data_IF_802630155006
#
_entry.id   IF_802630155006
#
_cell.length_a   1.000
_cell.length_b   1.000
_cell.length_c   1.000
_cell.angle_alpha   90.00
_cell.angle_beta   90.00
_cell.angle_gamma   90.00
#
_symmetry.space_group_name_H-M   'P 1'
#
loop_
_entity.id
_entity.type
_entity.pdbx_description
1 polymer ?
#
# COMPACT_ATOMS: atom_id res chain seq x y z
N UNK A 1 -0.67 -3.07 -7.28
CA UNK A 1 -1.38 -1.70 -6.44
C UNK A 1 -0.15 -1.95 -4.94
N UNK A 2 0.67 -0.46 -4.74
CA UNK A 2 1.01 -1.25 -3.38
C UNK A 2 -0.29 -0.64 -2.39
N UNK A 3 0.13 -1.57 -1.84
CA UNK A 3 -0.92 -1.72 -0.08
C UNK A 3 -0.11 -1.08 1.05
N UNK A 4 -0.91 -1.09 1.98
CA UNK A 4 -0.36 -0.12 2.92
C UNK A 4 1.04 -0.66 3.47
N UNK A 5 1.51 -2.00 3.69
CA UNK A 5 2.76 -2.88 3.92
C UNK A 5 3.72 -2.46 2.86
N UNK A 6 3.43 -2.05 1.64
CA UNK A 6 4.58 -1.66 0.75
C UNK A 6 4.79 -0.03 0.99
N UNK A 7 3.73 0.54 1.26
CA UNK A 7 4.09 2.06 1.54
C UNK A 7 4.60 1.70 2.93
N UNK A 8 4.38 1.55 3.20
CA UNK A 8 5.08 1.36 4.87
C UNK A 8 6.73 1.30 4.33
N UNK A 9 6.50 -0.06 4.09
CA UNK A 9 8.17 0.11 3.53
C UNK A 9 8.92 1.08 2.78
N UNK A 10 8.26 1.68 1.88
CA UNK A 10 8.72 2.90 1.09
C UNK A 10 8.82 4.46 2.20
N UNK A 11 7.94 4.49 3.09
CA UNK A 11 8.47 5.24 3.88
C UNK A 11 9.51 5.48 4.91
N UNK A 12 9.33 4.21 5.33
CA UNK A 12 10.74 3.28 5.79
C UNK A 12 12.40 4.02 5.17
N UNK A 13 12.41 3.13 4.14
CA UNK A 13 13.42 3.15 3.18
C UNK A 13 13.39 5.03 2.60
N UNK A 14 12.73 5.39 2.45
CA UNK A 14 12.71 7.05 1.59
C UNK A 14 13.31 8.09 2.91
N UNK A 15 12.47 8.21 4.16
CA UNK A 15 13.27 8.61 5.32
C UNK A 15 14.87 8.48 5.54
N UNK A 16 15.19 7.28 5.08
CA UNK A 16 17.21 7.10 5.54
C UNK A 16 17.85 8.18 4.62
N UNK A 17 16.66 8.76 3.36
CA UNK A 17 17.59 9.22 2.32
C UNK A 17 16.77 10.51 2.13
N UNK A 18 16.08 11.02 2.49
CA UNK A 18 15.60 12.39 2.40
C UNK A 18 15.19 13.14 3.90
N UNK A 19 14.99 12.94 5.10
CA UNK A 19 14.59 13.40 6.01
C UNK A 19 16.21 14.02 6.12
N UNK A 20 15.85 15.52 6.45
CA UNK A 20 16.77 16.57 7.01
C UNK A 20 17.40 16.69 5.21
N UNK A 21 17.23 16.59 4.28
CA UNK A 21 17.36 17.35 3.07
C UNK A 21 16.42 18.18 2.77
N UNK A 22 16.61 18.92 1.43
CA UNK A 22 15.95 20.28 1.30
C UNK A 22 15.84 20.38 -0.34
N UNK A 23 14.25 19.65 -0.55
CA UNK A 23 13.67 20.20 -1.35
C UNK A 23 13.91 21.54 -2.10
N UNK A 24 14.82 21.49 -3.42
CA UNK A 24 14.76 22.77 -4.08
C UNK A 24 14.27 22.83 -5.09
N UNK A 25 14.21 21.95 -5.97
CA UNK A 25 13.13 21.89 -7.10
C UNK A 25 12.20 21.15 -7.71
N UNK A 26 11.10 21.54 -8.07
CA UNK A 26 10.01 20.71 -8.68
C UNK A 26 9.84 20.72 -10.04
N UNK A 27 10.19 19.52 -10.92
CA UNK A 27 9.43 19.71 -12.10
C UNK A 27 8.38 18.75 -12.40
N UNK A 28 7.50 19.69 -13.22
CA UNK A 28 5.84 18.92 -13.18
C UNK A 28 5.91 18.05 -14.82
N UNK A 29 6.28 17.20 -15.31
CA UNK A 29 5.95 16.44 -16.39
C UNK A 29 4.97 16.04 -17.00
N UNK A 30 3.66 15.87 -15.70
CA UNK A 30 2.69 15.83 -16.08
C UNK A 30 1.47 16.21 -15.14
N UNK A 31 0.62 17.31 -15.21
CA UNK A 31 0.05 18.48 -14.69
C UNK A 31 -1.55 17.10 -13.93
N UNK A 32 -1.56 16.32 -14.45
CA UNK A 32 -3.10 15.27 -13.65
C UNK A 32 -1.67 14.32 -12.54
N UNK A 33 -0.62 14.56 -12.25
CA UNK A 33 0.19 13.80 -11.62
C UNK A 33 0.48 14.67 -10.12
N UNK A 34 0.45 15.66 -10.72
CA UNK A 34 0.50 17.13 -9.29
C UNK A 34 -0.68 18.47 -8.77
N UNK A 35 -1.02 18.56 -8.03
CA UNK A 35 -1.84 19.34 -7.41
C UNK A 35 -1.44 20.38 -6.73
N UNK A 36 -1.43 21.41 -6.59
CA UNK A 36 -1.38 22.49 -5.81
C UNK A 36 0.11 23.18 -6.22
N UNK A 37 0.83 24.52 -5.53
CA UNK A 37 1.93 24.86 -5.98
C UNK A 37 3.23 24.33 -5.67
N UNK A 38 4.08 24.53 -6.61
CA UNK A 38 5.15 23.41 -6.25
C UNK A 38 6.03 24.15 -4.93
N UNK A 39 6.49 23.51 -4.00
CA UNK A 39 7.37 23.84 -2.70
C UNK A 39 8.46 23.84 -2.57
N UNK A 40 9.24 24.58 -1.97
CA UNK A 40 10.39 24.07 -1.59
C UNK A 40 10.65 24.02 0.02
N UNK A 41 11.67 23.31 1.05
CA UNK A 41 12.05 23.44 2.47
C UNK A 41 12.55 22.26 2.90
N UNK A 42 12.66 22.39 3.80
CA UNK A 42 14.13 20.46 4.33
C UNK A 42 12.52 20.01 5.02
N UNK A 43 12.91 18.40 4.27
CA UNK A 43 12.39 17.57 5.34
C UNK A 43 12.31 17.52 6.46
N UNK A 44 11.33 17.30 7.32
CA UNK A 44 11.51 17.05 8.46
C UNK A 44 11.13 15.75 9.03
N UNK A 45 10.05 15.21 8.21
CA UNK A 45 9.39 13.54 8.50
C UNK A 45 8.76 13.41 7.36
N UNK A 46 8.29 12.48 7.52
CA UNK A 46 7.30 11.15 6.83
C UNK A 46 6.68 10.66 7.50
N UNK A 47 5.24 10.66 6.98
CA UNK A 47 3.97 10.07 7.54
C UNK A 47 3.30 9.81 6.79
N UNK A 48 2.58 8.16 7.12
CA UNK A 48 1.71 7.62 6.15
C UNK A 48 0.38 7.46 6.67
N UNK A 49 -0.58 7.42 6.34
CA UNK A 49 -1.62 7.21 5.74
C UNK A 49 -2.79 6.14 5.15
N UNK A 50 -2.60 5.35 6.00
CA UNK A 50 -3.29 3.84 5.05
C UNK A 50 -2.34 3.51 4.02
N UNK A 51 -2.41 3.70 2.16
CA UNK A 51 -1.70 3.67 1.15
C UNK A 51 -1.16 5.43 0.64
N UNK A 52 -1.07 6.30 1.63
CA UNK A 52 -0.99 7.50 1.52
C UNK A 52 0.34 7.93 1.65
N UNK A 53 1.78 8.50 1.45
CA UNK A 53 2.79 9.18 2.23
C UNK A 53 2.41 10.37 1.95
N UNK A 54 2.87 10.96 3.36
CA UNK A 54 2.88 12.89 3.68
C UNK A 54 4.28 13.04 3.87
N UNK A 55 5.25 13.54 2.93
CA UNK A 55 6.61 14.14 3.11
C UNK A 55 6.28 15.71 3.98
N UNK A 56 6.41 15.95 5.33
CA UNK A 56 6.31 17.26 6.13
C UNK A 56 7.77 18.07 5.57
N UNK A 57 7.15 19.75 5.22
CA UNK A 57 8.63 20.40 5.17
C UNK A 57 8.50 21.28 6.46
N UNK A 58 9.78 21.96 6.41
CA UNK A 58 9.85 23.43 7.54
C UNK A 58 8.90 24.16 7.10
N UNK A 59 8.61 24.57 6.04
CA UNK A 59 8.22 25.73 5.52
C UNK A 59 6.08 25.66 6.02
N UNK A 60 5.75 24.60 7.06
CA UNK A 60 4.32 24.06 7.06
C UNK A 60 3.80 23.32 5.33
N UNK A 61 4.17 23.16 4.99
CA UNK A 61 3.98 22.51 3.62
C UNK A 61 4.38 21.14 3.96
N UNK A 62 3.17 19.94 3.17
CA UNK A 62 3.30 18.90 3.16
C UNK A 62 3.07 18.53 1.24
N UNK A 63 3.76 17.51 0.99
CA UNK A 63 3.43 16.84 -0.12
C UNK A 63 3.15 15.08 0.10
N UNK A 64 1.46 14.95 -0.17
CA UNK A 64 1.00 14.08 -0.23
C UNK A 64 0.71 13.24 -0.91
N UNK A 65 1.75 12.44 -1.02
CA UNK A 65 2.27 11.33 -2.36
C UNK A 65 0.73 9.85 -2.09
N UNK A 66 0.17 9.49 -3.48
CA UNK A 66 -0.28 7.98 -3.92
C UNK A 66 -0.19 7.82 -4.62
N UNK A 67 0.29 6.43 -4.43
CA UNK A 67 1.10 5.68 -5.72
C UNK A 67 0.03 5.02 -6.61
N UNK A 68 -1.26 4.81 -6.21
CA UNK A 68 -2.50 4.39 -6.70
C UNK A 68 -1.74 2.49 -7.53
N UNK A 69 -2.39 2.23 -8.95
CA UNK A 69 -2.16 1.19 -9.25
C UNK A 69 -0.31 0.77 -9.78
N UNK A 70 0.32 1.64 -10.49
CA UNK A 70 1.58 2.16 -11.01
C UNK A 70 2.60 3.12 -10.76
N UNK A 71 2.58 3.78 -9.95
CA UNK A 71 3.05 4.63 -8.72
C UNK A 71 4.49 4.12 -8.55
N UNK A 72 5.58 4.77 -8.97
CA UNK A 72 6.96 4.41 -8.24
C UNK A 72 7.83 5.45 -7.59
N UNK A 73 8.18 5.71 -6.40
CA UNK A 73 8.89 6.40 -6.41
C UNK A 73 10.84 6.40 -6.36
N UNK A 74 11.22 6.40 -7.15
CA UNK A 74 12.73 6.08 -6.81
C UNK A 74 14.14 7.62 -6.89
N UNK A 75 14.84 7.09 -5.61
CA UNK A 75 15.75 8.35 -5.33
C UNK A 75 16.87 7.78 -5.76
N UNK A 76 17.56 8.62 -7.11
CA UNK A 76 18.99 8.20 -7.17
C UNK A 76 19.64 9.83 -6.05
N UNK A 77 20.68 9.11 -5.33
CA UNK A 77 21.58 9.67 -4.39
C UNK A 77 22.62 10.23 -5.73
N UNK A 78 23.31 11.50 -4.85
CA UNK A 78 24.64 12.02 -5.55
C UNK A 78 25.75 11.06 -5.37
N UNK A 79 25.71 10.34 -4.65
CA UNK A 79 26.64 8.64 -3.83
C UNK A 79 26.49 7.67 -5.30
N UNK A 80 25.32 7.82 -5.88
CA UNK A 80 25.17 6.79 -6.66
C UNK A 80 24.38 5.83 -6.25
N UNK A 81 24.07 5.48 -4.95
CA UNK A 81 23.05 5.32 -4.88
C UNK A 81 21.63 4.97 -5.13
N UNK A 82 20.97 3.85 -5.48
CA UNK A 82 19.54 4.32 -6.11
C UNK A 82 18.68 3.35 -5.29
N UNK A 83 17.77 4.12 -4.41
CA UNK A 83 16.19 3.54 -3.77
C UNK A 83 15.17 3.32 -4.69
N UNK A 84 14.56 2.39 -5.03
CA UNK A 84 13.39 2.74 -5.93
C UNK A 84 12.46 1.57 -5.10
N UNK A 85 11.48 1.91 -5.42
CA UNK A 85 9.95 1.56 -4.63
C UNK A 85 8.84 1.83 -5.35
N UNK A 86 7.85 0.98 -4.78
CA UNK A 86 6.38 1.20 -5.68
C UNK A 86 6.02 -0.02 -6.43
N UNK A 87 4.93 0.38 -7.57
CA UNK A 87 4.92 -1.18 -8.64
C UNK A 87 6.46 -1.61 -9.58
N UNK A 88 6.38 -2.68 -9.04
CA UNK A 88 7.64 -3.10 -9.64
C UNK A 88 7.34 -3.37 -11.00
N UNK A 89 8.70 -2.59 -12.16
CA UNK A 89 8.95 -2.73 -13.16
C UNK A 89 10.53 -2.75 -13.28
N UNK A 90 10.68 -2.79 -14.91
CA UNK A 90 11.90 -2.93 -15.21
C UNK A 90 12.63 -1.16 -15.25
N UNK A 91 11.82 -0.04 -15.15
CA UNK A 91 12.24 0.77 -14.88
C UNK A 91 12.96 1.17 -13.77
N UNK A 92 13.09 0.13 -12.69
CA UNK A 92 14.03 0.69 -11.31
C UNK A 92 15.31 0.61 -11.69
N UNK A 93 16.10 0.07 -12.82
CA UNK A 93 17.12 0.14 -13.10
C UNK A 93 17.23 1.02 -14.52
N UNK A 94 15.91 1.65 -15.00
CA UNK A 94 16.77 2.39 -16.39
C UNK A 94 16.89 3.81 -16.15
N UNK A 95 17.29 4.52 -17.06
CA UNK A 95 17.80 5.75 -16.87
C UNK A 95 16.77 6.66 -16.65
N UNK A 96 17.11 8.10 -15.72
CA UNK A 96 15.73 8.45 -15.41
C UNK A 96 16.48 9.81 -15.60
N UNK A 97 15.44 11.24 -16.13
CA UNK A 97 13.56 10.94 -16.17
C UNK A 97 13.92 9.91 -17.39
N UNK A 98 12.79 9.19 -17.69
CA UNK A 98 12.12 8.61 -18.91
C UNK A 98 10.94 9.05 -19.00
N UNK A 99 9.90 8.04 -20.12
CA UNK A 99 8.49 8.29 -20.43
C UNK A 99 7.54 8.09 -19.30
N UNK A 100 7.68 7.40 -18.19
CA UNK A 100 7.04 7.14 -17.30
C UNK A 100 7.12 8.23 -16.21
N UNK A 101 8.27 8.77 -16.00
CA UNK A 101 8.74 10.26 -14.92
C UNK A 101 7.19 11.01 -15.29
N UNK A 102 6.40 11.35 -14.11
CA UNK A 102 5.96 12.38 -14.07
C UNK A 102 5.99 13.39 -13.13
N UNK A 103 6.62 13.59 -12.22
CA UNK A 103 7.34 14.78 -11.52
C UNK A 103 8.24 14.30 -11.23
N UNK A 104 9.25 15.19 -11.02
CA UNK A 104 10.72 15.30 -10.36
C UNK A 104 10.87 15.79 -9.14
N UNK A 105 11.04 15.76 -7.83
CA UNK A 105 11.67 16.49 -7.07
C UNK A 105 13.21 16.70 -7.16
N UNK A 106 13.95 17.95 -6.85
CA UNK A 106 15.25 17.55 -6.59
C UNK A 106 15.76 18.03 -4.96
N UNK A 107 16.60 16.86 -4.34
CA UNK A 107 16.94 17.80 -3.31
C UNK A 107 18.83 18.13 -3.26
N UNK A 108 18.77 18.82 -2.15
CA UNK A 108 20.37 19.26 -1.73
C UNK A 108 21.47 17.48 -2.00
N UNK A 109 20.39 16.66 -1.54
CA UNK A 109 21.62 15.10 -1.63
C UNK A 109 21.23 14.21 -3.03
N UNK A 110 20.04 14.96 -3.35
CA UNK A 110 19.43 13.62 -4.92
C UNK A 110 18.31 13.93 -5.83
N UNK A 111 17.62 13.33 -6.44
CA UNK A 111 16.70 13.74 -6.67
C UNK A 111 15.50 12.21 -6.78
N UNK A 112 14.36 12.77 -6.33
CA UNK A 112 13.18 11.44 -6.15
C UNK A 112 12.17 11.63 -7.18
N UNK A 113 12.55 10.95 -7.89
CA UNK A 113 11.37 10.29 -9.66
C UNK A 113 10.06 10.38 -8.68
N UNK A 114 8.99 10.51 -9.09
CA UNK A 114 8.02 9.94 -9.67
C UNK A 114 7.47 9.07 -10.77
N UNK A 115 7.46 7.89 -10.93
CA UNK A 115 7.09 7.45 -12.34
C UNK A 115 5.58 6.67 -12.10
N UNK A 116 5.07 6.80 -12.98
CA UNK A 116 3.61 6.10 -13.25
C UNK A 116 3.08 6.04 -14.15
N UNK A 117 3.00 4.23 -15.16
CA UNK A 117 2.36 4.33 -16.36
C UNK A 117 1.41 4.52 -16.46
N UNK A 118 0.59 4.73 -15.52
CA UNK A 118 -1.06 4.80 -15.95
C UNK A 118 -1.56 5.73 -15.44
N UNK A 119 -0.79 7.03 -14.73
CA UNK A 119 -1.13 8.13 -14.67
C UNK A 119 -2.59 8.30 -13.42
N UNK A 120 -2.51 7.91 -12.80
CA UNK A 120 -3.50 7.90 -11.70
C UNK A 120 -2.94 7.67 -10.48
N UNK A 121 -1.60 8.18 -10.35
CA UNK A 121 -0.96 8.35 -8.98
C UNK A 121 -0.70 9.96 -8.77
N UNK A 122 -1.17 10.17 -7.56
CA UNK A 122 -0.17 12.24 -7.69
C UNK A 122 0.70 12.31 -6.23
N UNK A 123 0.75 13.54 -6.75
CA UNK A 123 1.21 14.06 -5.37
C UNK A 123 0.60 15.41 -5.34
N UNK A 124 0.09 15.77 -3.79
CA UNK A 124 -0.40 16.94 -3.96
C UNK A 124 0.03 18.03 -2.92
N UNK A 125 0.35 19.31 -3.06
CA UNK A 125 1.18 20.09 -1.93
C UNK A 125 -0.22 20.83 -1.16
N UNK A 126 0.09 20.80 -0.07
CA UNK A 126 -0.77 21.49 0.90
C UNK A 126 -0.49 21.93 2.21
N UNK A 127 -1.58 22.59 3.13
CA UNK A 127 -0.63 23.32 4.48
C UNK A 127 -0.54 21.76 5.24
N UNK A 128 0.59 21.77 5.95
CA UNK A 128 0.94 20.54 7.08
C UNK A 128 -0.89 20.41 7.90
N UNK A 129 -0.59 21.25 8.64
CA UNK A 129 -1.87 21.44 9.12
C UNK A 129 -3.17 20.89 8.81
N UNK A 130 -3.41 21.28 7.58
CA UNK A 130 -4.75 20.33 6.92
C UNK A 130 -4.43 18.97 6.44
N UNK A 131 -3.79 18.82 6.58
CA UNK A 131 -3.46 17.04 5.75
C UNK A 131 -4.38 16.11 6.75
N UNK A 132 -4.66 16.16 7.63
CA UNK A 132 -5.98 15.16 8.26
C UNK A 132 -7.16 15.64 7.79
N UNK A 133 -7.55 16.91 7.37
CA UNK A 133 -8.50 17.84 7.16
C UNK A 133 -8.85 17.12 5.52
N UNK A 134 -7.69 16.85 4.80
CA UNK A 134 -7.92 16.30 3.41
C UNK A 134 -8.92 15.43 3.13
N UNK A 135 -10.05 15.69 2.06
CA UNK A 135 -11.19 15.01 1.99
C UNK A 135 -10.58 13.08 1.78
N UNK A 136 -9.66 12.97 1.31
CA UNK A 136 -8.84 11.64 1.16
C UNK A 136 -8.63 11.13 2.43
N UNK A 137 -7.73 11.81 3.38
CA UNK A 137 -7.32 10.85 4.22
C UNK A 137 -8.59 11.18 5.38
N UNK A 138 -9.34 12.28 5.17
CA UNK A 138 -10.56 12.30 6.46
C UNK A 138 -11.62 11.07 5.98
N UNK A 139 -11.68 10.49 4.91
CA UNK A 139 -12.55 9.64 4.54
C UNK A 139 -12.08 7.87 5.16
N UNK A 140 -11.21 8.15 5.21
CA UNK A 140 -10.25 6.65 5.73
C UNK A 140 -10.66 6.08 7.45
N UNK A 141 -10.80 5.12 7.00
CA UNK A 141 -11.23 4.22 8.09
C UNK A 141 -9.78 4.06 9.33
N UNK A 142 -9.60 3.93 10.76
CA UNK A 142 -8.68 3.03 11.63
C UNK A 142 -7.84 1.99 10.78
N UNK A 143 -6.69 2.19 10.37
CA UNK A 143 -5.82 0.88 10.73
C UNK A 143 -6.19 -0.54 10.93
N UNK A 144 -5.99 -1.49 10.87
CA UNK A 144 -6.40 -2.77 11.55
C UNK A 144 -5.64 -2.51 12.87
N UNK A 145 -4.80 -2.39 13.49
CA UNK A 145 -3.73 -2.09 14.59
C UNK A 145 -4.46 -1.03 15.80
N UNK A 146 -5.62 0.18 14.91
CA UNK A 146 -6.25 1.26 15.52
C UNK A 146 -7.69 0.87 15.63
N UNK A 147 -8.20 -0.54 15.31
CA UNK A 147 -9.61 -0.75 15.17
C UNK A 147 -9.83 -1.73 16.26
N UNK A 148 -11.12 -1.46 17.28
CA UNK A 148 -11.46 -2.37 17.95
C UNK A 148 -12.27 -3.70 17.43
N UNK A 149 -11.91 -5.29 17.82
CA UNK A 149 -12.46 -6.27 17.03
C UNK A 149 -14.45 -5.66 16.90
N UNK A 150 -14.99 -5.26 17.92
CA UNK A 150 -16.52 -4.42 18.22
C UNK A 150 -16.87 -3.35 16.99
N UNK A 151 -16.05 -2.51 17.08
CA UNK A 151 -16.11 -1.36 15.82
C UNK A 151 -16.00 -2.29 14.51
N UNK A 152 -14.77 -3.02 14.17
CA UNK A 152 -14.79 -3.65 13.28
C UNK A 152 -16.40 -4.50 12.77
N UNK A 153 -16.55 -4.95 13.55
CA UNK A 153 -17.52 -6.10 13.75
C UNK A 153 -19.31 -5.12 13.33
N UNK A 154 -19.53 -3.83 14.24
CA UNK A 154 -20.25 -3.37 13.75
C UNK A 154 -20.43 -2.42 12.40
N UNK A 155 -19.10 -2.48 12.03
CA UNK A 155 -18.85 -1.70 10.61
C UNK A 155 -19.40 -2.42 9.15
N UNK A 156 -18.81 -4.07 9.64
CA UNK A 156 -19.52 -5.31 8.78
C UNK A 156 -21.00 -5.04 8.84
N UNK A 157 -21.74 -5.18 10.02
CA UNK A 157 -23.06 -5.19 10.14
C UNK A 157 -23.95 -4.31 9.20
N UNK A 158 -23.36 -2.79 9.20
CA UNK A 158 -23.81 -2.39 8.45
C UNK A 158 -24.00 -2.22 7.25
N UNK A 159 -23.38 -3.14 6.38
CA UNK A 159 -22.85 -3.89 5.17
C UNK A 159 -23.55 -5.09 4.95
N UNK A 160 -24.07 -5.82 6.27
CA UNK A 160 -25.21 -6.99 6.01
C UNK A 160 -25.61 -7.32 4.54
N UNK A 161 -26.10 -7.35 3.38
CA UNK A 161 -26.25 -7.63 2.21
C UNK A 161 -24.82 -7.70 1.16
N UNK A 162 -23.54 -6.89 1.94
CA UNK A 162 -22.34 -7.08 0.69
C UNK A 162 -21.72 -8.22 1.21
N UNK A 163 -20.82 -8.96 0.30
CA UNK A 163 -20.01 -9.96 0.45
C UNK A 163 -18.93 -9.23 1.21
N UNK A 164 -17.94 -10.26 1.78
CA UNK A 164 -16.96 -9.72 2.82
C UNK A 164 -15.75 -9.16 2.12
N UNK A 165 -15.56 -9.85 1.07
CA UNK A 165 -14.24 -9.52 0.47
C UNK A 165 -14.19 -7.71 -0.14
N UNK A 166 -15.27 -7.47 -0.81
CA UNK A 166 -15.49 -6.08 -1.45
C UNK A 166 -15.40 -5.04 -0.28
N UNK A 167 -16.19 -5.56 0.69
CA UNK A 167 -16.24 -5.09 2.01
C UNK A 167 -14.98 -4.26 2.55
N UNK A 168 -14.08 -5.55 2.78
CA UNK A 168 -12.94 -5.31 3.64
C UNK A 168 -12.26 -4.34 3.13
N UNK A 169 -12.13 -4.27 1.24
CA UNK A 169 -11.51 -3.61 0.75
C UNK A 169 -11.67 -1.77 0.62
N UNK A 170 -12.81 -1.54 0.88
CA UNK A 170 -12.94 -0.47 1.27
C UNK A 170 -12.63 0.34 2.57
N UNK A 171 -11.46 1.41 1.89
CA UNK A 171 -10.91 2.03 2.85
C UNK A 171 -11.84 2.67 3.96
N UNK A 172 -12.84 2.86 3.67
CA UNK A 172 -13.86 3.78 4.77
C UNK A 172 -13.96 2.61 5.88
N UNK A 173 -14.47 1.05 5.46
CA UNK A 173 -14.70 0.35 6.85
C UNK A 173 -13.57 0.10 7.24
N UNK A 174 -12.00 -0.71 6.48
CA UNK A 174 -11.01 -0.76 7.52
C UNK A 174 -9.89 -0.52 6.26
N UNK A 175 -9.09 0.67 6.86
CA UNK A 175 -7.74 0.98 6.26
C UNK A 175 -6.55 0.09 5.70
N UNK A 176 -6.25 0.11 4.74
CA UNK A 176 -4.99 -0.37 4.41
C UNK A 176 -4.57 -1.63 3.90
N UNK A 177 -5.97 -2.03 3.90
CA UNK A 177 -5.88 -4.09 3.12
C UNK A 177 -6.37 -3.63 1.75
N UNK A 178 -5.58 -3.94 1.00
CA UNK A 178 -5.85 -4.43 -0.92
C UNK A 178 -5.83 -5.83 -0.97
N UNK A 179 -5.85 -6.28 -2.17
CA UNK A 179 -6.18 -7.73 -2.89
C UNK A 179 -5.30 -8.64 -2.00
N UNK A 180 -4.30 -8.48 -2.14
CA UNK A 180 -2.91 -9.06 -1.29
C UNK A 180 -3.65 -9.66 0.24
N UNK A 181 -3.62 -8.63 0.90
CA UNK A 181 -3.84 -8.97 2.51
C UNK A 181 -5.42 -9.58 2.30
N UNK A 182 -6.45 -9.15 1.44
CA UNK A 182 -8.01 -9.64 1.68
C UNK A 182 -7.92 -10.80 1.86
N UNK A 183 -7.05 -11.28 0.46
CA UNK A 183 -7.12 -12.91 0.43
C UNK A 183 -6.60 -13.78 1.12
N UNK A 184 -5.29 -13.00 1.72
CA UNK A 184 -4.76 -14.18 2.96
C UNK A 184 -5.21 -14.03 4.14
N UNK A 185 -5.72 -12.71 4.80
CA UNK A 185 -6.80 -12.74 6.00
C UNK A 185 -8.05 -13.76 6.17
N UNK A 186 -8.04 -13.53 4.98
CA UNK A 186 -10.09 -14.29 5.09
C UNK A 186 -9.45 -16.09 4.64
N UNK A 187 -8.30 -16.17 4.09
CA UNK A 187 -7.96 -17.67 4.35
C UNK A 187 -7.33 -17.88 5.97
N UNK A 188 -6.55 -16.98 6.61
CA UNK A 188 -6.26 -16.91 7.68
C UNK A 188 -7.44 -17.12 8.94
N UNK A 189 -8.38 -16.27 8.16
CA UNK A 189 -9.73 -16.35 8.85
C UNK A 189 -10.84 -17.72 8.95
N UNK A 190 -10.30 -18.24 7.86
CA UNK A 190 -11.16 -19.35 7.84
C UNK A 190 -12.49 -18.75 6.57
N UNK A 191 -13.05 -17.50 6.00
CA UNK A 191 -14.02 -17.14 5.71
C UNK A 191 -13.86 -17.02 4.44
N UNK A 192 -14.78 -17.80 3.82
CA UNK A 192 -14.68 -17.46 2.27
C UNK A 192 -15.44 -15.98 1.69
N UNK A 193 -14.29 -15.92 1.00
CA UNK A 193 -14.73 -14.38 0.53
C UNK A 193 -16.35 -13.87 -0.31
N UNK A 194 -16.78 -14.46 -0.89
CA UNK A 194 -18.56 -13.97 -1.11
C UNK A 194 -19.82 -14.36 0.55
N UNK A 195 -18.90 -14.76 1.11
CA UNK A 195 -19.76 -14.76 2.57
C UNK A 195 -20.56 -13.19 2.54
N UNK A 196 -21.69 -12.91 3.08
CA UNK A 196 -22.52 -11.71 3.37
C UNK A 196 -21.75 -11.03 4.41
N UNK A 197 -22.11 -10.24 4.67
CA UNK A 197 -21.18 -9.35 5.91
C UNK A 197 -22.18 -9.70 7.28
N UNK A 198 -23.80 -9.97 7.05
CA UNK A 198 -24.37 -10.05 8.26
C UNK A 198 -24.29 -11.67 8.67
N UNK A 199 -23.41 -12.42 8.03
CA UNK A 199 -23.59 -13.73 8.50
C UNK A 199 -22.05 -14.03 9.16
N UNK A 200 -21.24 -13.07 9.24
CA UNK A 200 -20.24 -12.62 10.06
C UNK A 200 -20.15 -12.43 11.49
N UNK A 201 -19.98 -13.66 12.27
CA UNK A 201 -20.27 -13.54 13.96
C UNK A 201 -18.96 -12.43 14.24
N UNK A 202 -19.32 -12.14 15.67
CA UNK A 202 -18.25 -11.21 16.51
C UNK A 202 -17.13 -12.20 16.62
N UNK A 203 -16.53 -13.28 16.68
CA UNK A 203 -15.57 -13.80 16.71
C UNK A 203 -15.42 -14.35 15.29
N UNK A 204 -15.65 -14.34 14.46
CA UNK A 204 -15.11 -14.43 13.12
C UNK A 204 -14.56 -12.95 12.82
N UNK A 205 -15.49 -12.08 13.14
CA UNK A 205 -14.59 -10.65 12.72
C UNK A 205 -13.68 -10.46 13.64
N UNK A 206 -13.01 -10.68 14.93
CA UNK A 206 -12.16 -10.34 15.56
C UNK A 206 -11.28 -11.13 15.02
N UNK A 207 -11.23 -12.75 14.43
CA UNK A 207 -10.47 -13.26 13.89
C UNK A 207 -9.63 -12.71 12.76
N UNK A 208 -10.52 -12.21 11.75
CA UNK A 208 -10.73 -11.95 10.94
C UNK A 208 -9.60 -11.09 10.93
N UNK A 209 -9.73 -9.42 12.03
CA UNK A 209 -9.41 -8.46 12.33
C UNK A 209 -7.64 -8.48 12.63
N UNK A 210 -7.60 -9.88 13.40
CA UNK A 210 -6.44 -10.25 13.99
C UNK A 210 -5.58 -11.00 12.90
N UNK A 211 -6.32 -11.27 11.76
CA UNK A 211 -5.44 -12.11 10.68
C UNK A 211 -4.83 -11.39 9.98
N UNK A 212 -5.69 -9.89 9.81
CA UNK A 212 -5.28 -8.97 8.75
C UNK A 212 -3.70 -8.15 9.62
N UNK A 213 -3.78 -8.41 10.55
CA UNK A 213 -2.90 -7.58 11.54
C UNK A 213 -1.32 -8.59 11.07
N UNK A 214 -1.83 -9.71 11.32
CA UNK A 214 -0.35 -10.74 11.14
C UNK A 214 0.08 -10.96 10.17
N UNK A 215 -0.55 -10.89 8.90
CA UNK A 215 -0.31 -11.17 7.44
C UNK A 215 0.17 -9.01 6.92
N UNK A 216 0.07 -8.39 7.45
CA UNK A 216 0.62 -7.47 7.25
C UNK A 216 1.86 -6.70 7.86
N UNK A 217 1.51 -7.09 9.40
CA UNK A 217 3.51 -7.11 10.49
C UNK A 217 4.12 -8.27 9.60
N UNK A 218 3.81 -9.33 8.99
CA UNK A 218 4.45 -10.27 8.37
C UNK A 218 5.59 -9.58 7.21
N UNK A 219 4.26 -8.93 6.48
CA UNK A 219 4.53 -8.60 5.21
C UNK A 219 5.65 -7.29 5.32
N UNK A 220 5.26 -6.17 6.59
CA UNK A 220 6.29 -5.16 6.58
C UNK A 220 7.53 -5.15 7.29
N UNK A 221 7.24 -6.66 7.62
CA UNK A 221 8.88 -7.10 8.26
C UNK A 221 9.77 -7.59 7.37
N UNK A 222 8.99 -8.38 6.07
CA UNK A 222 9.94 -8.80 5.20
C UNK A 222 10.15 -7.68 3.87
N UNK A 223 9.16 -6.56 4.05
CA UNK A 223 9.84 -5.57 2.96
C UNK A 223 8.73 -5.29 1.78
N UNK A 224 7.40 -5.68 2.16
CA UNK A 224 6.64 -5.58 1.62
C UNK A 224 6.53 -7.17 0.64
N UNK A 225 5.18 -7.20 -0.01
CA UNK A 225 4.87 -8.13 -0.65
C UNK A 225 5.50 -8.68 -2.39
N UNK A 226 5.79 -7.84 -3.02
CA UNK A 226 6.08 -7.63 -4.79
C UNK A 226 7.82 -7.05 -4.94
N UNK A 227 8.87 -6.72 -4.35
CA UNK A 227 9.82 -6.67 -5.15
C UNK A 227 10.58 -7.31 -5.25
N UNK A 228 10.25 -7.39 -6.82
CA UNK A 228 11.34 -8.44 -7.45
C UNK A 228 12.25 -7.46 -7.45
N UNK A 229 11.92 -6.65 -7.73
CA UNK A 229 13.17 -5.69 -7.96
C UNK A 229 13.69 -4.43 -7.17
N UNK A 230 13.00 -4.34 -5.70
CA UNK A 230 12.97 -3.81 -4.69
C UNK A 230 14.44 -4.16 -3.83
N UNK A 231 15.92 -3.58 -4.65
CA UNK A 231 17.15 -3.82 -4.05
C UNK A 231 16.64 -2.68 -3.08
N UNK A 232 16.72 -3.32 -1.54
CA UNK A 232 17.17 -2.45 -0.31
C UNK A 232 18.24 -2.11 -0.53
N UNK A 233 18.74 -1.05 0.03
CA UNK A 233 19.87 -0.15 0.11
C UNK A 233 21.24 -1.44 0.32
N UNK A 234 20.72 -2.76 1.24
CA UNK A 234 21.44 -3.26 1.38
C UNK A 234 21.77 -4.93 0.50
N UNK A 235 20.84 -4.54 -0.83
CA UNK A 235 20.92 -5.65 -2.22
C UNK A 235 19.79 -6.80 -1.60
N UNK A 236 19.14 -6.78 -0.57
CA UNK A 236 17.67 -7.47 -0.40
C UNK A 236 16.79 -7.73 -0.69
N UNK A 237 15.98 -8.57 -1.23
CA UNK A 237 14.23 -8.21 -1.88
C UNK A 237 13.34 -8.30 -1.18
N UNK A 238 12.17 -7.69 -1.33
CA UNK A 238 11.26 -8.17 -0.07
C UNK A 238 10.38 -9.24 -1.07
N UNK A 239 10.12 -10.12 0.00
CA UNK A 239 9.54 -11.44 -0.72
C UNK A 239 8.34 -12.03 0.48
N UNK A 240 7.89 -11.39 0.88
CA UNK A 240 6.59 -11.97 1.48
C UNK A 240 5.73 -12.60 0.65
N UNK A 241 5.59 -12.52 -0.43
CA UNK A 241 4.93 -13.49 -1.55
C UNK A 241 5.62 -14.42 -1.79
N UNK A 242 6.96 -15.15 -1.68
CA UNK A 242 7.77 -16.09 -2.17
C UNK A 242 7.29 -17.20 -0.85
N UNK A 243 7.45 -16.52 0.38
CA UNK A 243 7.81 -17.29 1.80
C UNK A 243 6.82 -16.72 2.33
N UNK A 244 5.50 -16.27 2.91
CA UNK A 244 4.47 -16.59 3.25
C UNK A 244 3.24 -16.40 2.60
N UNK A 245 3.31 -16.11 1.05
CA UNK A 245 1.69 -16.26 0.89
C UNK A 245 1.11 -17.58 1.12
N UNK A 246 -0.05 -17.41 1.22
CA UNK A 246 -1.03 -19.24 1.58
C UNK A 246 -1.79 -19.42 0.19
N UNK A 247 -2.29 -18.18 -0.14
CA UNK A 247 -3.60 -18.62 -1.29
C UNK A 247 -3.34 -17.42 -2.78
N UNK A 248 -2.47 -16.36 -2.14
CA UNK A 248 -2.45 -15.50 -3.06
C UNK A 248 -1.59 -15.50 -4.28
N UNK A 249 -1.92 -15.82 -5.29
CA UNK A 249 -0.75 -16.06 -6.60
C UNK A 249 -0.49 -17.25 -6.41
N UNK A 250 -1.45 -18.31 -5.92
CA UNK A 250 -1.12 -19.77 -5.39
C UNK A 250 -1.83 -21.09 -6.59
N UNK A 251 -2.86 -20.19 -7.39
CA UNK A 251 -3.65 -20.66 -8.24
C UNK A 251 -2.91 -22.13 -8.45
N UNK A 252 -3.53 -23.21 -8.54
CA UNK A 252 -3.21 -25.08 -9.36
C UNK A 252 -2.11 -25.52 -7.74
N UNK A 253 -1.64 -24.75 -7.01
CA UNK A 253 -1.24 -25.05 -5.85
C UNK A 253 -1.63 -25.79 -4.75
N UNK A 254 -0.87 -26.94 -3.99
CA UNK A 254 -1.93 -27.30 -2.92
C UNK A 254 -1.73 -25.98 -1.54
N UNK A 255 -2.63 -26.13 -1.20
CA UNK A 255 -2.82 -25.43 -0.02
C UNK A 255 -2.21 -25.75 1.25
N UNK A 256 -1.46 -24.98 1.64
CA UNK A 256 -0.01 -25.67 2.54
C UNK A 256 -0.72 -25.98 4.50
N UNK A 257 -2.04 -25.82 4.28
CA UNK A 257 -2.71 -26.32 5.34
C UNK A 257 -3.69 -27.51 4.82
N UNK A 258 -3.87 -27.89 4.25
CA UNK A 258 -5.08 -29.30 3.72
C UNK A 258 -4.77 -29.60 2.69
N UNK A 259 -4.02 -29.50 1.95
CA UNK A 259 -3.31 -29.92 0.67
C UNK A 259 -4.25 -29.61 -0.45
N UNK A 260 -5.70 -29.42 -0.70
CA UNK A 260 -6.25 -29.29 -1.41
C UNK A 260 -5.97 -28.06 -2.51
N UNK A 261 -6.33 -27.72 -3.64
CA UNK A 261 -6.12 -27.20 -4.30
C UNK A 261 -6.35 -26.08 -4.56
N UNK A 262 -5.75 -24.72 -4.52
CA UNK A 262 -5.94 -23.17 -4.52
C UNK A 262 -6.39 -22.73 -5.67
N UNK A 263 -8.31 -22.39 -5.37
CA UNK A 263 -8.25 -21.77 -7.20
C UNK A 263 -8.85 -20.23 -6.65
N UNK A 264 -9.07 -19.71 -7.90
CA UNK A 264 -8.81 -18.85 -8.49
C UNK A 264 -10.23 -17.95 -9.40
N UNK A 265 -11.00 -17.33 -8.86
CA UNK A 265 -12.05 -17.02 -9.48
C UNK A 265 -12.39 -15.50 -9.50
N UNK A 266 -13.48 -15.10 -9.24
CA UNK A 266 -13.53 -12.82 -9.43
C UNK A 266 -14.99 -12.93 -8.46
N UNK A 267 -14.78 -12.14 -7.26
CA UNK A 267 -15.27 -11.75 -6.82
C UNK A 267 -15.81 -10.11 -6.56
N UNK A 268 -16.65 -9.33 -7.31
CA UNK A 268 -16.79 -8.00 -7.44
C UNK A 268 -16.17 -7.69 -8.33
N UNK A 269 -15.27 -7.94 -8.95
CA UNK A 269 -14.53 -7.90 -10.70
C UNK A 269 -13.21 -7.96 -9.87
N UNK A 270 -12.85 -8.75 -8.83
CA UNK A 270 -11.68 -8.70 -8.48
C UNK A 270 -11.00 -10.39 -8.19
N UNK A 271 -9.60 -10.45 -8.73
CA UNK A 271 -9.35 -11.94 -8.36
C UNK A 271 -8.93 -11.83 -7.29
N UNK A 272 -9.74 -13.60 -6.94
CA UNK A 272 -9.41 -13.94 -5.41
C UNK A 272 -9.08 -15.35 -5.89
N UNK A 273 -8.42 -15.56 -4.61
CA UNK A 273 -7.35 -16.49 -4.23
C UNK A 273 -8.67 -17.03 -3.09
N UNK A 274 -8.12 -18.72 -3.25
CA UNK A 274 -8.64 -19.41 -1.81
C UNK A 274 -8.61 -21.05 -1.97
N UNK A 275 -8.76 -21.42 -0.71
CA UNK A 275 -8.83 -22.57 -0.44
C UNK A 275 -10.40 -23.22 -0.11
N UNK A 276 -10.73 -24.37 -1.49
CA UNK A 276 -11.84 -24.63 -1.08
C UNK A 276 -12.46 -25.23 -0.04
N UNK A 277 -11.55 -25.95 0.68
CA UNK A 277 -11.72 -27.02 1.76
C UNK A 277 -11.48 -26.09 2.91
N UNK A 278 -10.72 -25.16 2.90
CA UNK A 278 -10.62 -24.47 4.22
C UNK A 278 -11.34 -23.22 4.35
N UNK A 279 -11.99 -22.61 3.34
CA UNK A 279 -12.67 -21.09 3.22
C UNK A 279 -14.29 -21.97 2.50
N UNK A 280 -15.31 -22.10 3.96
CA UNK A 280 -16.69 -22.68 3.02
C UNK A 280 -17.76 -21.47 3.08
N UNK A 281 -18.39 -21.40 2.17
CA UNK A 281 -19.69 -20.86 1.75
C UNK A 281 -20.49 -20.44 3.22
#
# INVERSE_FOLDING_TARGET
MPELPEVETIRRGLSRFIVKKTLKHTTILCDKSFQGTPTNGTVKNIRRFGKALVIDLDNQKSLMIHLRMTGQLIYDDKSRERYAAGHPSDNFTAALPNKQTRVILEFDGGTLYFNDQRKFGFIKVLPTAEVEQDPFIKKLAPEPWNMSADDFYVKLQRHKNSCIKPTILDQTIICGLGNIYADESLFMAHIHPKRKCGTITEVEAANLLAAAREVMDKSIASGGSTMKDYVKADGTKGDYLEKFAQVFRREGKPCPRCGAEIIKFKVAGRGTHICPRCQHA
#
